data_IF_823338207997
#
_entry.id   IF_823338207997
#
_cell.length_a   1.000
_cell.length_b   1.000
_cell.length_c   1.000
_cell.angle_alpha   90.00
_cell.angle_beta   90.00
_cell.angle_gamma   90.00
#
_symmetry.space_group_name_H-M   'P 1'
#
loop_
_entity.id
_entity.type
_entity.pdbx_description
1 polymer ?
#
# COMPACT_ATOMS: atom_id res chain seq x y z
N UNK A 1 -4.09 -2.53 -12.12
CA UNK A 1 -4.32 -1.76 -13.55
C UNK A 1 -3.42 -1.01 -13.56
N UNK A 2 -2.41 -0.91 -14.72
CA UNK A 2 -1.04 0.36 -15.01
C UNK A 2 -1.62 0.86 -16.09
N UNK A 3 -1.64 1.84 -15.92
CA UNK A 3 -2.24 2.98 -16.99
C UNK A 3 -1.21 4.18 -17.24
N UNK A 4 -1.08 3.87 -18.83
CA UNK A 4 -0.09 5.12 -19.33
C UNK A 4 -0.82 6.00 -20.53
N UNK A 5 -1.37 7.81 -20.26
CA UNK A 5 -1.90 8.43 -21.20
C UNK A 5 -1.03 8.98 -21.85
N UNK A 6 -1.45 8.91 -23.87
CA UNK A 6 -0.37 9.05 -24.40
C UNK A 6 -1.42 10.13 -25.74
N UNK A 7 -1.33 11.21 -25.88
CA UNK A 7 -1.39 12.03 -26.66
C UNK A 7 -3.26 12.32 -26.26
N UNK A 8 -3.45 13.00 -25.12
CA UNK A 8 -4.30 13.18 -24.50
C UNK A 8 -4.18 14.62 -24.12
N UNK A 9 -4.90 15.51 -24.68
CA UNK A 9 -5.58 16.95 -23.74
C UNK A 9 -6.33 17.00 -23.35
N UNK A 10 -5.87 17.59 -22.00
CA UNK A 10 -7.68 17.82 -21.20
C UNK A 10 -8.04 16.42 -20.40
N UNK A 11 -7.48 15.31 -20.12
CA UNK A 11 -8.44 14.49 -19.85
C UNK A 11 -8.38 14.49 -18.25
N UNK A 12 -9.57 13.99 -17.79
CA UNK A 12 -9.91 13.98 -16.90
C UNK A 12 -9.44 12.71 -15.74
N UNK A 13 -8.13 11.93 -16.45
CA UNK A 13 -7.74 10.58 -16.13
C UNK A 13 -6.71 11.15 -15.66
N UNK A 14 -6.17 12.18 -15.56
CA UNK A 14 -4.58 12.66 -15.82
C UNK A 14 -4.07 11.97 -13.78
N UNK A 15 -4.75 12.63 -13.11
CA UNK A 15 -4.68 12.52 -11.64
C UNK A 15 -4.97 10.48 -11.44
N UNK A 16 -5.31 9.63 -12.37
CA UNK A 16 -5.74 8.04 -12.33
C UNK A 16 -4.53 7.35 -13.08
N UNK A 17 -3.87 8.33 -14.09
CA UNK A 17 -2.74 7.42 -14.66
C UNK A 17 -1.49 7.35 -14.09
N UNK A 18 -0.82 6.29 -14.29
CA UNK A 18 0.86 6.33 -13.67
C UNK A 18 1.39 7.27 -13.98
N UNK A 19 1.53 7.59 -15.72
CA UNK A 19 2.21 8.06 -16.65
C UNK A 19 1.07 8.79 -17.54
N UNK A 20 1.56 10.53 -18.30
CA UNK A 20 1.33 10.68 -19.14
C UNK A 20 2.35 11.70 -19.98
N UNK A 21 2.13 11.66 -21.58
CA UNK A 21 2.63 11.86 -22.38
C UNK A 21 2.57 12.73 -23.41
N UNK A 22 2.53 13.78 -22.95
CA UNK A 22 1.82 14.65 -24.13
C UNK A 22 1.70 14.46 -25.62
N UNK A 23 3.16 13.90 -26.16
CA UNK A 23 3.09 13.30 -27.28
C UNK A 23 3.31 12.08 -27.46
N UNK A 24 2.92 11.28 -28.74
CA UNK A 24 4.02 10.50 -28.99
C UNK A 24 4.85 9.81 -29.03
N UNK A 25 6.09 11.02 -29.61
CA UNK A 25 7.34 10.86 -29.45
C UNK A 25 7.74 11.29 -28.03
N UNK A 26 7.30 11.64 -27.18
CA UNK A 26 7.30 11.31 -25.52
C UNK A 26 7.40 10.13 -25.07
N UNK A 27 6.17 9.53 -25.52
CA UNK A 27 6.41 8.01 -24.87
C UNK A 27 7.22 7.10 -25.40
N UNK A 28 7.40 6.99 -26.95
CA UNK A 28 8.46 6.24 -27.37
C UNK A 28 10.05 6.34 -27.25
N UNK A 29 10.10 7.92 -26.71
CA UNK A 29 11.77 8.67 -25.86
C UNK A 29 11.71 7.25 -24.39
N UNK A 30 10.80 7.59 -23.92
CA UNK A 30 10.79 7.29 -22.81
C UNK A 30 10.77 5.50 -22.98
N UNK A 31 10.50 5.14 -23.64
CA UNK A 31 10.22 3.40 -23.99
C UNK A 31 11.68 3.11 -24.29
N UNK A 32 12.48 3.98 -25.18
CA UNK A 32 13.89 3.98 -25.24
C UNK A 32 14.73 4.19 -24.17
N UNK A 33 14.61 4.81 -23.52
CA UNK A 33 15.21 5.02 -21.96
C UNK A 33 14.01 5.49 -20.80
N UNK A 34 13.83 3.90 -20.44
CA UNK A 34 12.64 3.93 -19.31
C UNK A 34 13.14 4.77 -17.96
N UNK A 35 11.74 6.13 -17.65
CA UNK A 35 12.56 6.75 -16.53
C UNK A 35 11.73 5.53 -15.06
N UNK A 36 11.66 5.76 -13.80
CA UNK A 36 11.39 4.62 -12.97
C UNK A 36 10.32 5.58 -12.70
N UNK A 37 8.71 5.16 -12.96
CA UNK A 37 7.19 5.40 -12.83
C UNK A 37 7.14 5.33 -10.89
N UNK A 38 6.89 6.11 -10.84
CA UNK A 38 5.94 6.43 -9.18
C UNK A 38 4.53 5.64 -9.67
N UNK A 39 3.98 4.54 -8.75
CA UNK A 39 2.80 4.18 -9.18
C UNK A 39 1.49 5.40 -8.58
N UNK A 40 0.46 5.48 -9.42
CA UNK A 40 -0.68 6.60 -8.78
C UNK A 40 -0.59 6.78 -7.25
N UNK A 41 -1.06 5.38 -6.75
CA UNK A 41 -1.36 5.29 -5.47
C UNK A 41 -0.19 5.31 -4.58
N UNK A 42 1.41 5.99 -4.73
CA UNK A 42 1.79 6.99 -4.21
C UNK A 42 2.16 7.85 -4.77
N UNK A 43 1.99 8.42 -5.78
CA UNK A 43 2.64 9.86 -5.99
C UNK A 43 2.24 11.30 -4.77
N UNK A 44 1.00 10.71 -3.86
CA UNK A 44 0.65 11.43 -2.89
C UNK A 44 2.02 12.33 -1.94
N UNK A 45 2.49 10.69 -1.30
CA UNK A 45 3.70 10.22 -0.53
C UNK A 45 4.92 11.01 -1.27
N UNK A 46 4.79 10.30 -2.75
CA UNK A 46 6.12 11.00 -2.72
C UNK A 46 6.49 12.14 -3.06
N UNK A 47 5.43 12.91 -3.30
CA UNK A 47 5.47 14.26 -3.88
C UNK A 47 5.74 15.30 -2.71
N UNK A 48 5.02 14.57 -1.45
CA UNK A 48 5.27 15.09 -0.19
C UNK A 48 6.99 14.60 0.35
N UNK A 49 7.48 13.33 -0.06
CA UNK A 49 8.22 13.21 0.95
C UNK A 49 10.17 12.75 0.06
N UNK A 50 9.52 12.73 -1.15
CA UNK A 50 10.57 12.24 -2.05
C UNK A 50 11.02 10.59 -2.63
N UNK A 51 11.84 10.55 -3.11
CA UNK A 51 12.86 9.34 -3.51
C UNK A 51 12.98 8.17 -2.16
N UNK A 52 13.87 9.31 -1.32
CA UNK A 52 14.51 8.56 0.22
C UNK A 52 13.34 8.24 0.87
N UNK A 53 12.75 8.70 1.16
CA UNK A 53 11.46 8.13 1.74
C UNK A 53 11.08 6.92 1.14
N UNK A 54 10.52 6.93 -0.14
CA UNK A 54 9.86 5.74 -1.22
C UNK A 54 11.05 4.29 -1.15
N UNK A 55 12.31 4.70 -1.27
CA UNK A 55 13.21 3.65 -1.23
C UNK A 55 13.10 3.11 0.48
N UNK A 56 13.06 3.96 1.62
CA UNK A 56 13.72 3.05 2.74
C UNK A 56 12.34 2.43 3.31
N UNK A 57 10.94 3.18 2.86
CA UNK A 57 9.65 2.63 3.32
C UNK A 57 9.61 1.30 2.51
N UNK A 58 9.74 0.99 1.26
CA UNK A 58 9.68 -0.12 0.70
C UNK A 58 10.76 -1.47 1.29
N UNK A 59 11.90 -1.02 2.17
CA UNK A 59 12.58 -2.08 2.61
C UNK A 59 11.51 -2.06 4.27
N UNK A 60 10.46 -1.56 4.58
CA UNK A 60 10.37 -1.76 5.55
C UNK A 60 9.23 -2.95 5.45
N UNK A 61 9.50 -4.00 6.40
CA UNK A 61 8.00 -4.92 6.79
C UNK A 61 7.54 -4.78 8.32
N UNK A 62 6.06 -4.54 8.04
CA UNK A 62 5.53 -3.83 9.44
C UNK A 62 4.72 -5.29 9.90
N UNK A 63 4.88 -5.35 11.25
CA UNK A 63 3.89 -6.53 11.72
C UNK A 63 2.80 -6.43 11.97
N UNK A 64 1.12 -6.83 11.85
CA UNK A 64 0.03 -6.53 12.43
C UNK A 64 -0.01 -6.42 13.91
N UNK A 65 -0.37 -5.41 14.25
CA UNK A 65 -0.88 -5.61 15.92
C UNK A 65 -1.90 -6.99 16.14
N UNK A 66 -1.99 -7.61 17.62
CA UNK A 66 -2.91 -7.94 17.86
C UNK A 66 -4.54 -7.11 17.76
N UNK A 67 -4.34 -6.27 18.24
CA UNK A 67 -5.26 -5.05 17.67
C UNK A 67 -4.79 -3.74 17.28
N UNK A 68 -6.03 -3.35 16.38
CA UNK A 68 -5.71 -1.96 15.84
C UNK A 68 -6.53 -0.92 16.07
N UNK A 69 -6.53 0.60 16.63
CA UNK A 69 -7.35 1.46 16.51
C UNK A 69 -6.82 2.27 14.96
N UNK A 70 -8.21 3.26 14.49
CA UNK A 70 -9.56 3.15 14.93
C UNK A 70 -9.68 1.14 14.74
N UNK A 71 -9.69 0.88 13.21
CA UNK A 71 -10.20 0.06 13.06
C UNK A 71 -9.14 -1.03 12.01
N UNK A 72 -9.26 -2.24 11.49
CA UNK A 72 -8.02 -2.68 10.91
C UNK A 72 -7.80 -2.44 9.56
N UNK A 73 -8.92 -1.82 8.84
CA UNK A 73 -9.26 -1.41 6.85
C UNK A 73 -8.12 -0.24 7.23
N UNK A 74 -8.27 0.80 8.49
CA UNK A 74 -8.13 2.09 8.71
C UNK A 74 -6.56 1.71 8.54
N UNK A 75 -5.74 0.66 9.34
CA UNK A 75 -4.54 0.60 9.66
C UNK A 75 -3.93 -0.16 8.61
N UNK A 76 -4.02 -0.92 7.50
CA UNK A 76 -3.52 -1.74 6.48
C UNK A 76 -3.80 -0.92 5.78
N UNK A 77 -4.77 0.44 5.14
CA UNK A 77 -4.24 1.31 4.37
C UNK A 77 -3.80 2.34 4.33
N UNK A 78 -3.72 2.70 6.04
CA UNK A 78 -2.27 3.72 6.22
C UNK A 78 -0.92 3.32 5.64
N UNK A 79 -0.94 2.02 6.17
CA UNK A 79 0.85 1.35 6.51
C UNK A 79 1.14 1.22 4.95
N UNK A 80 -0.04 0.45 3.96
CA UNK A 80 0.33 0.33 2.87
C UNK A 80 0.70 1.81 1.84
N UNK A 81 -0.68 3.18 1.92
CA UNK A 81 -0.03 4.27 1.65
C UNK A 81 1.03 5.09 1.68
N UNK A 82 1.44 4.53 3.04
CA UNK A 82 3.17 4.69 3.07
C UNK A 82 3.93 4.02 2.47
N UNK A 83 3.97 3.11 1.52
CA UNK A 83 4.48 2.80 0.54
C UNK A 83 5.62 1.52 1.10
N UNK A 84 4.90 0.79 2.25
CA UNK A 84 5.98 -0.22 2.93
C UNK A 84 5.70 -1.48 2.00
N UNK A 85 6.90 -2.24 1.96
CA UNK A 85 6.90 -3.80 1.44
C UNK A 85 5.42 -4.00 1.06
N UNK A 86 6.17 -4.91 2.86
CA UNK A 86 4.92 -5.96 3.50
C UNK A 86 4.15 -5.43 4.32
N UNK A 87 2.91 -6.34 4.71
CA UNK A 87 2.41 -6.47 6.07
C UNK A 87 2.52 -7.91 6.18
N UNK A 88 3.23 -8.24 7.91
CA UNK A 88 3.43 -9.44 8.25
C UNK A 88 2.19 -9.92 9.04
N UNK A 89 1.36 -10.98 9.37
CA UNK A 89 0.42 -11.32 9.92
C UNK A 89 0.79 -12.77 10.16
N UNK A 90 0.53 -12.98 11.82
CA UNK A 90 0.28 -14.63 12.24
C UNK A 90 -0.63 -15.53 11.24
N UNK A 91 0.27 -16.51 11.07
CA UNK A 91 -0.04 -17.70 10.24
C UNK A 91 -1.36 -18.18 10.60
N UNK A 92 -1.89 -18.33 11.74
CA UNK A 92 -3.51 -18.46 12.65
C UNK A 92 -4.40 -17.55 12.54
N UNK A 93 -4.06 -16.34 12.21
CA UNK A 93 -4.77 -15.22 12.44
C UNK A 93 -5.94 -15.55 11.81
N UNK A 94 -7.32 -15.67 11.69
CA UNK A 94 -8.71 -15.90 11.34
C UNK A 94 -9.09 -14.02 11.35
N UNK A 95 -9.82 -13.80 10.40
CA UNK A 95 -10.73 -12.50 10.12
C UNK A 95 -12.20 -13.26 10.80
N UNK A 96 -12.17 -12.41 12.22
CA UNK A 96 -14.10 -13.00 12.98
C UNK A 96 -14.48 -12.11 12.47
N UNK A 97 -16.04 -12.26 13.36
CA UNK A 97 -17.30 -11.81 13.20
C UNK A 97 -16.98 -10.47 14.14
N UNK A 98 -16.19 -10.48 14.84
CA UNK A 98 -15.49 -8.98 15.91
C UNK A 98 -15.17 -8.12 15.12
N UNK A 99 -14.08 -8.64 14.17
CA UNK A 99 -12.82 -7.58 13.29
C UNK A 99 -13.91 -6.98 12.30
N UNK A 100 -14.78 -7.84 11.84
CA UNK A 100 -16.13 -7.64 10.64
C UNK A 100 -16.77 -6.43 11.14
N UNK A 101 -17.24 -6.63 12.35
CA UNK A 101 -18.55 -5.69 12.91
C UNK A 101 -17.34 -4.29 13.50
N UNK A 102 -16.34 -4.07 13.64
CA UNK A 102 -15.18 -3.17 13.92
C UNK A 102 -15.25 -2.46 12.50
N UNK A 103 -14.85 -3.62 11.44
CA UNK A 103 -14.47 -3.03 9.75
C UNK A 103 -15.25 -3.33 8.86
N UNK A 104 -16.56 -2.44 8.69
CA UNK A 104 -17.78 -3.02 8.01
C UNK A 104 -16.92 -2.41 6.65
N UNK A 105 -15.85 -1.53 6.14
CA UNK A 105 -15.62 -2.10 4.92
C UNK A 105 -15.35 -3.78 4.32
N UNK A 106 -15.03 -4.56 4.79
CA UNK A 106 -14.85 -5.83 4.65
C UNK A 106 -16.03 -6.41 4.20
N UNK A 107 -15.87 -7.23 3.67
CA UNK A 107 -17.57 -7.93 2.71
C UNK A 107 -17.40 -8.91 3.78
N UNK A 108 -18.68 -9.53 4.51
CA UNK A 108 -18.88 -10.67 4.92
C UNK A 108 -18.37 -11.97 4.83
N UNK A 109 -18.30 -11.99 3.37
CA UNK A 109 -17.69 -13.39 2.80
C UNK A 109 -16.05 -13.46 3.24
N UNK A 110 -15.47 -12.93 4.01
CA UNK A 110 -14.30 -12.82 4.50
C UNK A 110 -14.20 -13.65 6.10
N UNK A 111 -15.18 -13.64 6.72
CA UNK A 111 -15.22 -14.46 7.89
C UNK A 111 -15.43 -15.66 7.78
N UNK A 112 -14.02 -16.33 8.93
CA UNK A 112 -13.49 -17.77 9.09
C UNK A 112 -12.42 -17.91 8.03
N UNK A 113 -12.54 -16.68 7.12
CA UNK A 113 -11.09 -17.06 6.36
C UNK A 113 -9.29 -16.92 7.21
N UNK A 114 -8.55 -16.55 6.90
CA UNK A 114 -7.26 -16.47 7.24
C UNK A 114 -7.27 -14.96 6.79
N UNK A 115 -6.51 -14.84 7.50
CA UNK A 115 -5.98 -12.55 7.73
C UNK A 115 -5.66 -12.06 7.22
N UNK A 116 -4.62 -13.09 6.03
CA UNK A 116 -3.48 -13.02 5.28
C UNK A 116 -4.18 -12.59 3.55
N UNK A 117 -5.37 -13.63 3.82
CA UNK A 117 -5.66 -13.58 2.39
C UNK A 117 -6.86 -12.82 2.63
N UNK A 118 -7.57 -11.99 3.41
CA UNK A 118 -8.59 -11.25 4.01
C UNK A 118 -7.22 -9.65 3.39
N UNK A 119 -6.51 -9.90 3.97
CA UNK A 119 -5.75 -8.16 3.87
C UNK A 119 -5.17 -8.08 2.61
N UNK A 120 -4.53 -9.32 1.49
CA UNK A 120 -4.11 -9.32 0.53
C UNK A 120 -5.23 -9.35 -0.43
N UNK A 121 -6.67 -9.52 -0.09
CA UNK A 121 -7.76 -9.15 -1.48
C UNK A 121 -7.91 -8.09 -1.39
N UNK A 122 -8.30 -7.57 -0.33
CA UNK A 122 -8.61 -5.81 0.16
C UNK A 122 -7.59 -4.99 0.08
N UNK A 123 -6.58 -5.07 -0.53
CA UNK A 123 -5.38 -4.34 -0.80
C UNK A 123 -5.45 -4.85 -1.89
N UNK A 124 -5.43 -5.85 -2.79
CA UNK A 124 -5.23 -5.79 -4.42
C UNK A 124 -5.70 -4.64 -5.59
N UNK A 125 -6.95 -4.02 -4.64
CA UNK A 125 -7.24 -2.88 -5.59
C UNK A 125 -6.34 -1.94 -5.58
N UNK A 126 -6.36 -1.14 -4.24
CA UNK A 126 -5.40 -0.26 -4.41
C UNK A 126 -4.02 0.15 -4.22
N UNK A 127 -3.24 -0.92 -3.46
CA UNK A 127 -2.39 -1.02 -3.40
C UNK A 127 -1.79 -2.45 -3.51
N UNK A 128 -1.78 -2.40 -4.88
CA UNK A 128 -1.57 -4.02 -5.32
C UNK A 128 0.05 -4.43 -5.16
N UNK A 129 1.09 -3.32 -4.90
CA UNK A 129 2.36 -4.01 -4.58
C UNK A 129 2.65 -4.48 -3.26
N UNK A 130 1.38 -3.89 -2.09
CA UNK A 130 1.92 -4.48 -1.36
C UNK A 130 2.16 -5.57 -0.63
N UNK A 131 2.55 -6.94 0.02
CA UNK A 131 2.64 -8.06 0.30
C UNK A 131 2.24 -8.47 1.67
N UNK A 132 1.64 -9.46 1.64
CA UNK A 132 0.91 -9.83 3.05
C UNK A 132 2.10 -10.90 3.50
N UNK A 133 2.58 -11.33 4.26
CA UNK A 133 3.51 -12.45 4.68
C UNK A 133 3.12 -13.09 6.26
N UNK A 134 3.29 -14.51 6.26
CA UNK A 134 3.20 -14.94 7.10
C UNK A 134 4.28 -15.90 7.86
N UNK A 135 5.55 -15.79 6.85
CA UNK A 135 6.39 -16.53 7.33
C UNK A 135 7.15 -15.78 8.81
N UNK A 136 7.40 -16.80 9.76
CA UNK A 136 8.02 -16.05 10.96
C UNK A 136 9.42 -15.64 10.88
N UNK A 137 10.31 -16.31 9.85
CA UNK A 137 10.76 -16.19 9.99
C UNK A 137 11.51 -14.41 9.29
N UNK A 138 10.56 -13.81 8.43
CA UNK A 138 10.82 -12.92 8.09
C UNK A 138 10.79 -11.94 9.09
N UNK A 139 11.32 -11.01 9.94
CA UNK A 139 11.26 -10.12 11.18
C UNK A 139 10.93 -8.44 10.57
N UNK A 140 9.46 -8.67 10.69
CA UNK A 140 9.06 -7.49 10.69
C UNK A 140 8.78 -6.74 11.83
N UNK A 141 9.06 -4.96 11.70
CA UNK A 141 8.97 -4.06 12.60
C UNK A 141 7.44 -4.37 14.05
N UNK A 142 7.83 -4.61 15.29
CA UNK A 142 6.87 -3.90 15.87
C UNK A 142 5.86 -2.67 15.97
N UNK A 143 4.76 -2.88 15.09
CA UNK A 143 4.24 -1.33 15.10
C UNK A 143 3.41 -0.90 15.73
N UNK A 144 3.64 0.51 15.82
CA UNK A 144 2.08 1.07 16.78
C UNK A 144 0.85 0.61 16.65
N UNK A 145 -0.04 0.37 17.46
CA UNK A 145 -1.94 0.00 17.44
C UNK A 145 -2.36 0.91 16.63
N UNK A 146 -2.30 2.13 17.01
CA UNK A 146 -2.47 3.29 16.32
C UNK A 146 -2.34 3.32 14.91
N UNK A 147 -3.60 3.76 13.91
CA UNK A 147 -3.08 4.11 12.30
C UNK A 147 -2.39 5.47 12.38
N UNK A 148 -3.36 6.44 13.30
CA UNK A 148 -2.35 7.70 12.79
C UNK A 148 -1.07 7.97 13.12
N UNK A 149 -0.36 6.65 14.22
CA UNK A 149 0.80 6.98 14.77
C UNK A 149 1.77 6.39 13.84
N UNK A 150 1.81 5.31 12.49
CA UNK A 150 2.34 4.89 11.68
C UNK A 150 3.59 5.72 10.89
N UNK A 151 3.05 7.37 10.66
CA UNK A 151 4.20 8.10 9.86
C UNK A 151 4.86 8.78 10.20
N UNK A 152 4.91 8.73 12.01
CA UNK A 152 6.08 9.46 12.48
C UNK A 152 6.47 7.91 12.83
N UNK A 153 6.24 7.01 13.65
CA UNK A 153 6.70 6.09 13.30
C UNK A 153 7.84 5.29 12.71
N UNK A 154 7.50 5.51 11.31
CA UNK A 154 8.34 5.09 10.03
C UNK A 154 9.30 6.12 10.26
N UNK A 155 8.78 7.61 10.06
CA UNK A 155 10.14 8.82 9.77
C UNK A 155 11.05 8.54 11.23
N UNK A 156 11.35 8.06 12.21
CA UNK A 156 11.96 7.21 13.03
C UNK A 156 12.58 6.09 12.84
N UNK A 157 12.54 5.56 11.54
CA UNK A 157 13.13 4.35 11.43
C UNK A 157 14.10 4.21 9.80
N UNK A 158 13.59 5.27 9.50
CA UNK A 158 14.08 5.90 7.74
C UNK A 158 15.25 7.03 8.22
N UNK A 159 14.97 8.21 9.18
CA UNK A 159 15.68 9.14 9.18
C UNK A 159 16.24 8.74 10.90
#
# INVERSE_FOLDING_TARGET
IRVALVQREESDWDEWADVSYPTLLDFVADFEEPKQLVPWEYREIHAKRGDKWMNAAHELTLTLPKQTSPNLDCWICRAAALGIDAIQVSPDAVFTHSDWKESQSFSPKYMGLPMSKVIKDFLATRYPMVRVVTDPNIEGLKSPKNSLDLMRFMERKIF
#
